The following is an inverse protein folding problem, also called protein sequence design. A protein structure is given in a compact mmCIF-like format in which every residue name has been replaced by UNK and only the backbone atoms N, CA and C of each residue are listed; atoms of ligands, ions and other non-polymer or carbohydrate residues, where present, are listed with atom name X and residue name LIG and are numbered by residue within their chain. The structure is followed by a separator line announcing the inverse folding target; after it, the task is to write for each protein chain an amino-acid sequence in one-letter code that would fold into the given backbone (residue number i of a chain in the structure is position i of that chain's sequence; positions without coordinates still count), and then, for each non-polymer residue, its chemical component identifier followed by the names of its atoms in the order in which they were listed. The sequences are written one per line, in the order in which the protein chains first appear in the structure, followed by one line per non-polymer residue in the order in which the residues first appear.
data_IF_309412826941
#
_entry.id   IF_309412826941
#
_cell.length_a   1.000
_cell.length_b   1.000
_cell.length_c   1.000
_cell.angle_alpha   90.00
_cell.angle_beta   90.00
_cell.angle_gamma   90.00
#
_symmetry.space_group_name_H-M   'P 1'
#
loop_
_entity.id
_entity.type
_entity.pdbx_description
1 polymer ?
#
# COMPACT_ATOMS: atom_id res chain seq x y z
N UNK A 1 28.31 -31.68 36.37
CA UNK A 1 27.50 -30.17 36.32
C UNK A 1 28.44 -29.27 35.22
N UNK A 2 29.83 -29.48 35.20
CA UNK A 2 30.70 -28.37 34.77
C UNK A 2 30.56 -28.15 32.74
N UNK A 3 30.76 -29.73 32.40
CA UNK A 3 30.21 -30.30 30.85
C UNK A 3 29.28 -29.41 30.54
N UNK A 4 28.16 -29.49 31.61
CA UNK A 4 26.78 -28.93 31.24
C UNK A 4 27.05 -27.61 31.22
N UNK A 5 27.14 -26.46 31.53
CA UNK A 5 27.58 -25.57 31.81
C UNK A 5 28.49 -24.63 30.61
N UNK A 6 29.50 -25.34 30.53
CA UNK A 6 30.30 -25.39 28.98
C UNK A 6 29.57 -25.43 27.80
N UNK A 7 29.00 -26.32 27.91
CA UNK A 7 28.06 -26.95 26.30
C UNK A 7 27.06 -25.99 26.33
N UNK A 8 26.43 -25.14 27.12
CA UNK A 8 25.42 -24.41 27.16
C UNK A 8 25.94 -22.51 26.58
N UNK A 9 27.43 -22.16 27.38
CA UNK A 9 28.05 -21.33 27.05
C UNK A 9 28.50 -21.38 25.27
N UNK A 10 29.20 -22.51 25.02
CA UNK A 10 29.59 -23.14 23.31
C UNK A 10 27.86 -22.74 22.86
N UNK A 11 27.23 -22.98 22.93
CA UNK A 11 25.71 -22.62 22.13
C UNK A 11 25.21 -21.87 22.12
N UNK A 12 25.26 -20.42 23.88
CA UNK A 12 25.21 -19.25 23.43
C UNK A 12 25.91 -18.59 22.38
N UNK A 13 27.44 -19.10 22.44
CA UNK A 13 28.25 -18.22 21.75
C UNK A 13 27.74 -18.60 20.13
N UNK A 14 27.39 -19.58 19.75
CA UNK A 14 26.84 -19.82 18.43
C UNK A 14 25.93 -19.09 17.93
N UNK A 15 24.40 -18.97 18.84
CA UNK A 15 23.49 -18.27 18.70
C UNK A 15 24.02 -16.49 18.28
N UNK A 16 24.36 -15.84 19.17
CA UNK A 16 25.42 -14.83 18.91
C UNK A 16 25.97 -14.56 17.92
N UNK A 17 27.08 -15.73 17.15
CA UNK A 17 27.74 -15.48 15.79
C UNK A 17 26.16 -15.59 15.13
N UNK A 18 25.53 -16.54 14.75
CA UNK A 18 24.46 -16.35 14.07
C UNK A 18 23.32 -15.58 14.23
N UNK A 19 23.19 -14.50 15.14
CA UNK A 19 22.52 -13.08 15.20
C UNK A 19 23.78 -12.29 14.61
N UNK A 20 24.52 -11.95 14.66
CA UNK A 20 25.24 -10.98 14.08
C UNK A 20 25.62 -11.61 12.43
N UNK A 21 25.47 -12.87 11.95
CA UNK A 21 25.81 -12.60 10.52
C UNK A 21 24.43 -12.80 9.71
N UNK A 22 23.46 -13.09 10.69
CA UNK A 22 21.97 -12.63 9.89
C UNK A 22 22.08 -10.95 9.65
N UNK A 23 22.48 -9.84 10.64
CA UNK A 23 22.02 -8.62 10.79
C UNK A 23 23.02 -8.41 9.75
N UNK A 24 24.08 -8.61 9.60
CA UNK A 24 24.87 -8.02 8.70
C UNK A 24 24.61 -8.50 7.47
N UNK A 25 24.14 -9.96 6.78
CA UNK A 25 23.20 -10.20 5.93
C UNK A 25 22.29 -9.41 5.49
N UNK A 26 21.40 -9.07 6.39
CA UNK A 26 20.37 -8.15 6.14
C UNK A 26 20.62 -6.88 6.16
N UNK A 27 21.80 -6.48 6.43
CA UNK A 27 22.18 -4.78 6.03
C UNK A 27 22.87 -5.08 4.21
N UNK A 28 23.58 -6.01 4.04
CA UNK A 28 24.07 -6.22 2.80
C UNK A 28 22.93 -5.78 1.69
N UNK A 29 22.20 -7.01 1.88
CA UNK A 29 21.36 -6.62 1.25
C UNK A 29 19.87 -5.60 1.37
N UNK A 30 20.05 -4.88 2.11
CA UNK A 30 19.05 -3.59 1.95
C UNK A 30 19.92 -2.27 1.34
N UNK A 31 21.39 -2.25 1.29
CA UNK A 31 22.15 -1.30 1.25
C UNK A 31 22.38 -1.59 -0.62
N UNK A 32 22.05 -3.27 -1.57
CA UNK A 32 21.85 -3.74 -2.68
C UNK A 32 20.83 -3.08 -2.86
N UNK A 33 19.54 -3.07 -2.21
CA UNK A 33 18.13 -2.78 -2.85
C UNK A 33 18.74 -1.13 -2.77
N UNK A 34 19.00 -0.72 -2.17
CA UNK A 34 18.90 0.75 -2.00
C UNK A 34 19.77 1.11 -3.15
N UNK A 35 21.19 0.65 -3.17
CA UNK A 35 22.13 1.22 -4.27
C UNK A 35 21.24 0.74 -5.56
N UNK A 36 20.63 -0.33 -5.76
CA UNK A 36 19.61 -0.80 -7.05
C UNK A 36 18.75 0.44 -7.50
N UNK A 37 17.89 1.07 -6.40
CA UNK A 37 16.96 1.73 -6.51
C UNK A 37 17.44 3.14 -6.93
N UNK A 38 18.70 3.44 -5.94
CA UNK A 38 19.20 5.07 -6.57
C UNK A 38 19.73 4.84 -8.54
N UNK A 39 20.50 3.83 -8.45
CA UNK A 39 21.03 3.29 -9.83
C UNK A 39 19.60 3.23 -10.75
N UNK A 40 18.35 2.74 -10.51
CA UNK A 40 17.15 3.04 -11.39
C UNK A 40 16.70 4.84 -11.07
N UNK A 41 16.59 5.53 -10.58
CA UNK A 41 16.28 6.98 -10.58
C UNK A 41 17.38 7.78 -11.19
N UNK A 42 18.75 7.17 -11.16
CA UNK A 42 20.01 8.00 -12.22
C UNK A 42 19.64 7.51 -13.77
N UNK A 43 19.14 6.46 -13.91
CA UNK A 43 18.84 5.64 -15.36
C UNK A 43 17.79 6.65 -16.08
N UNK A 44 17.03 6.90 -14.69
CA UNK A 44 15.41 7.90 -15.12
C UNK A 44 15.97 9.29 -15.55
N UNK A 45 17.19 9.75 -14.97
CA UNK A 45 17.15 11.19 -15.24
C UNK A 45 18.30 11.51 -16.19
N UNK A 46 18.88 10.24 -16.35
CA UNK A 46 19.46 10.35 -17.98
C UNK A 46 18.47 9.63 -19.10
N UNK A 47 17.75 9.11 -18.67
CA UNK A 47 16.46 9.68 -20.31
C UNK A 47 16.17 7.58 -20.27
N UNK A 48 17.17 6.97 -19.54
CA UNK A 48 16.88 5.58 -20.10
C UNK A 48 15.75 4.99 -19.17
N UNK A 49 14.52 5.34 -19.81
CA UNK A 49 13.16 4.74 -19.44
C UNK A 49 13.32 3.32 -18.90
N UNK A 50 13.67 2.50 -20.07
CA UNK A 50 13.92 0.84 -20.22
C UNK A 50 14.39 0.22 -19.19
N UNK A 51 15.43 0.77 -19.03
CA UNK A 51 16.60 0.37 -17.99
C UNK A 51 15.94 0.93 -16.63
N UNK A 52 15.58 1.29 -16.15
CA UNK A 52 14.61 2.28 -14.89
C UNK A 52 14.01 0.85 -14.75
N UNK A 53 12.67 0.87 -15.81
CA UNK A 53 11.76 -0.01 -15.77
C UNK A 53 11.83 -1.48 -15.54
N UNK A 54 12.94 -1.84 -15.95
CA UNK A 54 13.17 -3.02 -15.57
C UNK A 54 14.55 -3.35 -14.04
N UNK A 55 14.94 -2.30 -13.63
CA UNK A 55 15.36 -2.58 -12.18
C UNK A 55 14.43 -2.00 -11.40
N UNK A 56 13.39 -1.42 -11.31
CA UNK A 56 12.11 -0.75 -10.48
C UNK A 56 11.57 -2.16 -10.37
N UNK A 57 11.74 -3.10 -11.59
CA UNK A 57 10.17 -4.02 -11.27
C UNK A 57 10.98 -5.40 -10.95
N UNK A 58 12.45 -5.47 -10.72
CA UNK A 58 13.04 -6.32 -10.26
C UNK A 58 13.16 -6.51 -8.60
N UNK A 59 13.38 -4.85 -8.12
CA UNK A 59 13.34 -4.22 -6.94
C UNK A 59 11.61 -5.19 -6.37
N UNK A 60 10.54 -4.34 -7.18
CA UNK A 60 9.36 -5.05 -6.41
C UNK A 60 8.79 -6.65 -6.47
N UNK A 61 9.37 -7.32 -7.46
CA UNK A 61 9.71 -8.82 -7.32
C UNK A 61 10.59 -9.38 -6.41
N UNK A 62 11.55 -8.64 -5.82
CA UNK A 62 12.73 -8.77 -4.41
C UNK A 62 11.21 -8.68 -3.02
N UNK A 63 10.34 -8.49 -3.44
CA UNK A 63 9.20 -8.20 -2.47
C UNK A 63 9.48 -7.40 -0.81
N UNK A 64 10.71 -6.12 -1.14
CA UNK A 64 11.51 -5.87 -0.09
C UNK A 64 10.14 -4.46 0.28
N UNK A 65 9.68 -4.24 2.15
CA UNK A 65 9.14 -3.91 2.45
C UNK A 65 9.05 -2.63 2.23
N UNK A 66 10.31 -1.98 1.89
CA UNK A 66 10.70 -0.39 1.48
C UNK A 66 10.86 0.05 0.17
N UNK A 67 11.46 -0.93 -0.27
CA UNK A 67 12.41 -0.44 -1.78
C UNK A 67 11.18 -1.03 -3.03
N UNK A 68 10.26 -2.16 -2.63
CA UNK A 68 9.42 -2.45 -3.63
C UNK A 68 8.39 -1.62 -3.35
N UNK A 69 7.30 -1.39 -2.70
CA UNK A 69 6.40 0.28 -2.56
C UNK A 69 6.96 1.24 -3.28
N UNK A 70 8.30 1.69 -2.71
CA UNK A 70 9.16 2.70 -3.67
C UNK A 70 9.04 2.92 -5.08
N UNK A 71 9.28 1.57 -5.55
CA UNK A 71 9.84 1.12 -7.11
C UNK A 71 8.06 1.58 -7.68
N UNK A 72 7.19 0.67 -7.08
CA UNK A 72 5.88 0.24 -7.94
C UNK A 72 5.46 1.97 -8.35
N UNK A 73 5.36 2.76 -6.97
CA UNK A 73 4.95 4.14 -7.26
C UNK A 73 5.71 5.16 -7.60
N UNK A 74 7.20 4.90 -7.83
CA UNK A 74 7.63 5.24 -8.96
C UNK A 74 7.48 4.97 -10.60
N UNK A 75 7.22 3.98 -10.45
CA UNK A 75 6.47 3.41 -11.70
C UNK A 75 4.92 4.33 -11.99
N UNK A 76 4.44 4.60 -11.25
CA UNK A 76 3.09 4.91 -11.46
C UNK A 76 3.14 6.22 -11.51
N UNK A 77 3.36 7.06 -10.71
CA UNK A 77 3.58 8.33 -10.81
C UNK A 77 4.24 9.13 -11.67
N UNK A 78 4.81 8.29 -12.61
CA UNK A 78 5.93 8.65 -13.82
C UNK A 78 5.74 7.91 -14.96
N UNK A 79 4.39 7.36 -15.48
CA UNK A 79 3.42 6.82 -15.95
C UNK A 79 4.56 6.01 -16.62
N UNK A 80 5.21 4.92 -16.15
CA UNK A 80 6.19 4.09 -16.76
C UNK A 80 5.98 2.56 -16.96
N UNK A 81 4.15 2.29 -16.04
CA UNK A 81 3.54 1.48 -16.33
C UNK A 81 2.22 1.86 -16.44
N UNK A 82 1.45 1.20 -17.53
CA UNK A 82 0.23 1.70 -18.06
C UNK A 82 -0.64 0.28 -18.71
N UNK A 83 0.21 -0.77 -18.34
CA UNK A 83 -1.23 -2.06 -18.63
C UNK A 83 -1.98 -2.22 -16.57
N UNK A 84 -3.06 -2.45 -16.92
CA UNK A 84 -3.87 -2.46 -15.70
C UNK A 84 -3.63 -3.69 -14.96
N UNK A 85 -3.40 -4.70 -15.68
CA UNK A 85 -3.20 -5.69 -15.46
C UNK A 85 -1.72 -6.12 -14.53
N UNK A 86 -0.83 -5.50 -15.35
CA UNK A 86 0.27 -5.40 -14.11
C UNK A 86 0.24 -4.49 -13.47
N UNK A 87 -0.10 -3.65 -13.22
CA UNK A 87 -0.32 -2.52 -11.97
C UNK A 87 -1.00 -3.05 -10.89
N UNK A 88 -2.47 -3.80 -10.79
CA UNK A 88 -2.74 -4.54 -10.20
C UNK A 88 -2.15 -5.82 -9.78
N UNK A 89 -1.49 -6.41 -10.19
CA UNK A 89 -0.49 -7.48 -9.84
C UNK A 89 0.56 -6.99 -8.90
N UNK A 90 1.10 -5.70 -8.86
CA UNK A 90 2.14 -4.90 -8.27
C UNK A 90 1.46 -4.34 -6.87
N UNK A 91 0.19 -4.13 -7.34
CA UNK A 91 -0.72 -4.24 -5.87
C UNK A 91 -1.46 -5.08 -5.06
N UNK A 92 -1.35 -6.52 -5.98
CA UNK A 92 -1.39 -7.57 -5.26
C UNK A 92 0.12 -8.24 -4.43
N UNK A 93 1.11 -7.74 -4.94
CA UNK A 93 2.21 -8.04 -4.85
C UNK A 93 2.61 -7.63 -3.13
N UNK A 94 2.16 -6.19 -3.48
CA UNK A 94 2.26 -5.09 -2.25
C UNK A 94 1.41 -5.66 -0.87
N UNK A 95 0.21 -5.69 -1.03
CA UNK A 95 -0.85 -5.95 -0.16
C UNK A 95 -0.59 -7.66 0.17
N UNK A 96 -0.17 -8.86 -0.21
CA UNK A 96 -0.31 -10.13 0.04
C UNK A 96 1.23 -10.38 0.31
N UNK A 97 2.06 -9.86 -0.16
CA UNK A 97 3.22 -10.90 -0.38
C UNK A 97 4.46 -10.43 0.65
N UNK A 98 4.31 -8.69 0.42
CA UNK A 98 5.97 -8.47 1.68
C UNK A 98 5.86 -7.70 3.11
N UNK A 99 4.17 -8.55 3.36
CA UNK A 99 4.24 -8.42 5.05
C UNK A 99 4.15 -6.47 5.99
N UNK A 100 3.38 -5.57 4.88
CA UNK A 100 3.17 -4.35 5.08
C UNK A 100 2.84 -4.16 6.73
N UNK A 101 2.89 -3.47 7.53
CA UNK A 101 2.02 -2.94 8.64
C UNK A 101 1.02 -2.63 8.28
N UNK A 102 -0.32 -2.20 9.13
CA UNK A 102 -1.78 -2.82 9.05
C UNK A 102 -1.89 -1.09 7.92
N UNK A 103 -1.52 -0.40 8.63
CA UNK A 103 -1.83 1.17 8.36
C UNK A 103 -1.50 1.09 6.61
N UNK A 104 -0.24 0.92 6.35
CA UNK A 104 0.37 1.04 4.84
C UNK A 104 -0.12 -0.21 3.84
N UNK A 105 -0.35 -1.33 4.32
CA UNK A 105 -1.55 -2.03 3.90
C UNK A 105 -2.79 -1.47 3.09
N UNK A 106 -3.56 -0.32 4.50
CA UNK A 106 -4.54 -0.23 4.45
C UNK A 106 -4.94 0.80 3.11
N UNK A 107 -3.82 1.64 3.25
CA UNK A 107 -3.10 3.00 2.28
C UNK A 107 -2.91 2.07 0.52
N UNK A 108 -2.20 0.91 0.85
CA UNK A 108 -1.74 0.54 -0.30
C UNK A 108 -3.40 -0.56 -0.59
N UNK A 109 -4.22 -0.88 0.10
CA UNK A 109 -5.57 -1.43 -0.45
C UNK A 109 -6.42 -0.04 -1.18
N UNK A 110 -6.69 1.19 -0.34
CA UNK A 110 -7.07 2.44 -0.63
C UNK A 110 -6.67 2.75 -2.21
N UNK A 111 -5.51 3.37 -2.58
CA UNK A 111 -5.01 2.91 -3.21
C UNK A 111 -5.19 2.16 -4.56
N UNK A 112 -5.68 1.16 -4.64
CA UNK A 112 -5.78 -0.12 -5.14
C UNK A 112 -7.12 0.46 -6.08
N UNK A 113 -8.35 0.39 -4.89
CA UNK A 113 -9.10 0.73 -5.26
C UNK A 113 -9.44 2.22 -6.21
N UNK A 114 -8.76 3.41 -5.73
CA UNK A 114 -8.55 4.37 -6.03
C UNK A 114 -8.37 3.95 -7.47
N UNK A 115 -7.39 3.47 -7.74
CA UNK A 115 -6.90 3.28 -9.16
C UNK A 115 -8.26 2.22 -10.31
N UNK A 116 -8.88 1.44 -9.43
CA UNK A 116 -9.36 0.68 -10.12
C UNK A 116 -11.23 1.25 -10.34
N UNK A 117 -11.48 2.42 -9.35
CA UNK A 117 -12.71 2.99 -9.27
C UNK A 117 -13.18 3.80 -10.78
N UNK A 118 -12.47 3.71 -11.97
CA UNK A 118 -13.02 4.30 -12.99
C UNK A 118 -13.44 3.46 -13.98
N UNK A 119 -13.01 1.72 -13.86
CA UNK A 119 -12.82 0.76 -14.95
C UNK A 119 -13.95 -0.58 -14.11
N UNK A 120 -14.05 -0.34 -12.79
CA UNK A 120 -14.66 -1.97 -11.79
C UNK A 120 -16.20 -1.72 -12.08
N UNK A 121 -16.74 -2.94 -11.99
CA UNK A 121 -18.06 -2.57 -11.22
C UNK A 121 -17.88 -2.21 -9.85
N UNK A 122 -19.58 -2.19 -9.26
CA UNK A 122 -19.86 -1.82 -7.63
C UNK A 122 -19.12 -2.65 -6.85
N UNK A 123 -19.33 -4.25 -7.11
CA UNK A 123 -19.24 -5.11 -6.40
C UNK A 123 -17.69 -5.97 -6.64
N UNK A 124 -17.15 -5.40 -7.43
CA UNK A 124 -15.10 -5.43 -7.68
C UNK A 124 -14.78 -4.37 -6.63
N UNK A 125 -15.38 -3.11 -6.87
CA UNK A 125 -14.57 -1.67 -5.91
C UNK A 125 -14.91 -2.11 -4.59
N UNK A 126 -16.13 -2.79 -4.39
CA UNK A 126 -16.32 -2.80 -3.09
C UNK A 126 -15.61 -4.16 -2.57
N UNK A 127 -15.22 -5.07 -3.14
CA UNK A 127 -14.60 -6.05 -2.55
C UNK A 127 -13.27 -5.79 -2.41
N UNK A 128 -12.44 -4.86 -2.98
CA UNK A 128 -11.15 -4.38 -2.89
C UNK A 128 -11.43 -3.52 -1.74
N UNK A 129 -12.25 -2.85 -1.33
CA UNK A 129 -12.29 -1.48 -0.18
C UNK A 129 -12.54 -2.14 1.07
N UNK A 130 -13.62 -3.49 0.70
CA UNK A 130 -14.06 -4.19 2.38
C UNK A 130 -12.92 -4.15 3.42
N UNK A 131 -11.89 -4.35 3.05
CA UNK A 131 -10.62 -4.74 4.06
C UNK A 131 -10.36 -3.60 4.83
N UNK A 132 -10.25 -2.24 4.61
CA UNK A 132 -10.45 -1.03 4.67
C UNK A 132 -11.86 -0.55 5.64
N UNK A 133 -13.06 -0.79 4.99
CA UNK A 133 -13.57 -0.44 5.43
C UNK A 133 -14.87 -0.50 6.67
N UNK A 134 -14.27 -1.96 6.81
CA UNK A 134 -14.53 -2.95 7.94
C UNK A 134 -12.97 -2.88 8.92
N UNK A 135 -12.62 -2.44 8.71
CA UNK A 135 -10.94 -2.26 9.55
C UNK A 135 -11.29 -0.54 10.45
N UNK A 136 -10.83 -0.89 11.44
CA UNK A 136 -10.56 0.80 12.30
C UNK A 136 -9.16 1.05 11.79
N UNK A 137 -9.33 1.74 10.63
CA UNK A 137 -7.92 2.29 10.03
C UNK A 137 -7.85 3.77 10.17
N UNK A 138 -6.88 4.81 9.66
CA UNK A 138 -6.97 5.92 9.40
C UNK A 138 -7.87 6.31 8.05
N UNK A 139 -7.33 5.05 6.92
CA UNK A 139 -8.01 4.69 5.64
C UNK A 139 -9.36 4.72 5.48
N UNK A 140 -10.25 4.27 6.68
CA UNK A 140 -11.63 3.90 6.73
C UNK A 140 -12.29 5.41 5.82
N UNK A 141 -12.34 6.73 6.45
CA UNK A 141 -13.20 7.71 5.91
C UNK A 141 -13.06 7.55 4.49
N UNK A 142 -11.64 7.51 4.20
CA UNK A 142 -11.40 7.84 2.81
C UNK A 142 -11.81 6.63 1.68
N UNK A 143 -11.86 5.43 2.08
CA UNK A 143 -12.45 4.46 1.53
C UNK A 143 -13.97 4.44 1.67
N UNK A 144 -14.56 5.10 2.67
CA UNK A 144 -16.71 5.45 2.60
C UNK A 144 -16.89 6.84 1.40
N UNK A 145 -15.41 7.28 1.73
CA UNK A 145 -15.87 8.89 0.67
C UNK A 145 -15.56 8.36 -0.90
N UNK A 146 -14.63 7.50 -1.23
CA UNK A 146 -14.17 7.21 -2.63
C UNK A 146 -15.50 6.51 -3.18
N UNK A 147 -15.93 5.89 -1.93
CA UNK A 147 -17.45 4.82 -2.45
C UNK A 147 -18.45 5.51 -2.40
N UNK A 148 -18.45 6.28 -1.80
CA UNK A 148 -19.78 7.87 -2.14
C UNK A 148 -19.69 8.09 -3.74
N UNK A 149 -18.61 8.73 -3.78
CA UNK A 149 -18.10 9.40 -5.27
C UNK A 149 -18.38 8.87 -6.19
N UNK A 150 -17.71 7.14 -6.09
CA UNK A 150 -18.05 6.31 -7.22
C UNK A 150 -19.56 6.15 -7.39
N UNK A 151 -20.58 6.10 -6.47
CA UNK A 151 -21.88 6.01 -6.45
C UNK A 151 -22.39 7.43 -7.06
N UNK A 152 -22.08 8.41 -6.70
CA UNK A 152 -22.88 9.26 -7.00
C UNK A 152 -22.42 9.98 -8.84
N UNK A 153 -21.14 9.53 -9.18
CA UNK A 153 -20.60 8.91 -10.44
C UNK A 153 -21.50 8.37 -11.27
N UNK A 154 -22.23 7.05 -10.75
CA UNK A 154 -23.18 6.47 -11.45
C UNK A 154 -24.22 6.92 -11.22
N UNK A 155 -25.29 8.21 -10.51
CA UNK A 155 -26.19 8.41 -10.49
C UNK A 155 -26.83 7.52 -9.76
N UNK A 156 -26.51 6.81 -8.72
CA UNK A 156 -27.03 6.42 -7.74
C UNK A 156 -27.06 6.92 -6.27
N UNK A 157 -27.43 8.17 -6.13
CA UNK A 157 -27.40 8.72 -5.03
C UNK A 157 -27.74 8.08 -3.66
N UNK A 158 -28.26 7.72 -3.40
CA UNK A 158 -29.37 6.35 -2.27
C UNK A 158 -28.04 6.29 -1.74
N UNK A 159 -27.34 5.10 -2.40
CA UNK A 159 -26.27 4.21 -2.35
C UNK A 159 -25.00 5.52 -1.63
N UNK A 160 -25.11 6.25 -2.68
CA UNK A 160 -23.86 7.58 -2.07
C UNK A 160 -24.20 8.19 -1.19
N UNK A 161 -25.18 8.69 -0.64
CA UNK A 161 -26.00 9.05 0.64
C UNK A 161 -25.60 8.52 1.49
N UNK A 162 -25.49 7.14 1.61
CA UNK A 162 -25.67 6.19 2.90
C UNK A 162 -23.97 6.32 2.94
N UNK A 163 -23.15 6.01 1.92
CA UNK A 163 -21.91 6.10 2.34
C UNK A 163 -21.21 7.01 2.80
N UNK A 164 -21.68 8.57 2.39
CA UNK A 164 -21.46 9.99 3.33
C UNK A 164 -22.13 9.75 4.67
N UNK A 165 -23.11 9.17 4.88
CA UNK A 165 -23.47 9.12 6.38
C UNK A 165 -23.09 8.65 7.13
N UNK A 166 -22.57 6.95 6.81
CA UNK A 166 -21.39 5.81 7.71
C UNK A 166 -20.39 7.07 8.05
N UNK A 167 -19.91 7.93 6.73
CA UNK A 167 -18.73 8.41 6.98
C UNK A 167 -19.01 9.39 7.92
N UNK A 168 -20.04 10.23 8.16
CA UNK A 168 -20.60 11.65 9.06
C UNK A 168 -20.21 10.69 10.65
N UNK A 169 -20.65 9.50 10.86
CA UNK A 169 -21.29 8.95 11.77
C UNK A 169 -19.72 8.24 12.31
N UNK A 170 -18.41 8.67 12.22
CA UNK A 170 -17.58 7.94 12.92
C UNK A 170 -17.03 8.65 13.89
N UNK A 171 -16.63 8.38 14.69
CA UNK A 171 -16.00 8.86 15.74
C UNK A 171 -14.92 9.75 15.45
N UNK A 172 -13.34 9.06 15.29
CA UNK A 172 -12.93 9.57 14.90
C UNK A 172 -12.04 9.22 13.62
N UNK A 173 -12.69 11.07 13.35
CA UNK A 173 -12.62 11.07 11.53
C UNK A 173 -11.71 12.62 11.46
N UNK A 174 -10.98 13.16 10.56
CA UNK A 174 -10.81 14.62 10.79
C UNK A 174 -11.76 15.42 9.94
N UNK A 175 -11.56 16.66 10.85
CA UNK A 175 -12.81 17.36 10.67
C UNK A 175 -12.63 18.01 9.20
N UNK A 176 -11.82 18.37 8.53
CA UNK A 176 -11.58 18.28 7.37
C UNK A 176 -12.54 17.56 6.14
N UNK A 177 -12.28 16.49 6.54
CA UNK A 177 -12.98 14.97 5.99
C UNK A 177 -14.26 15.15 6.32
N UNK A 178 -15.25 15.20 7.49
CA UNK A 178 -16.14 15.51 8.10
C UNK A 178 -17.19 16.50 7.35
N UNK A 179 -16.40 17.78 7.61
CA UNK A 179 -16.99 19.00 6.85
C UNK A 179 -17.45 19.01 5.09
N UNK A 180 -16.37 18.16 4.68
CA UNK A 180 -16.46 17.93 2.64
C UNK A 180 -18.05 16.81 3.03
N UNK A 181 -17.33 16.14 3.76
CA UNK A 181 -18.82 15.19 3.53
C UNK A 181 -20.34 15.46 4.30
N UNK A 182 -19.99 16.15 5.25
CA UNK A 182 -21.50 17.38 5.32
C UNK A 182 -21.76 17.89 4.36
N UNK A 183 -21.01 18.94 3.71
CA UNK A 183 -21.17 19.54 2.28
C UNK A 183 -22.12 19.14 1.10
N UNK A 184 -21.40 17.84 1.25
CA UNK A 184 -21.94 17.17 0.00
C UNK A 184 -23.42 16.38 0.25
N UNK A 185 -23.35 16.09 1.84
CA UNK A 185 -24.99 15.99 2.10
C UNK A 185 -25.96 16.85 1.52
N UNK A 186 -25.48 18.36 2.39
CA UNK A 186 -25.94 19.60 1.81
C UNK A 186 -26.93 19.57 0.34
N UNK A 187 -25.24 19.79 -0.47
CA UNK A 187 -26.01 20.10 -1.41
C UNK A 187 -26.39 19.24 -2.79
N UNK A 188 -26.41 17.75 -2.54
CA UNK A 188 -26.22 16.89 -3.78
C UNK A 188 -27.51 15.91 -3.13
N UNK A 189 -27.94 16.15 -1.80
CA UNK A 189 -29.49 15.11 -0.91
C UNK A 189 -30.11 16.36 -0.38
N UNK A 190 -29.69 17.80 -0.69
CA UNK A 190 -31.22 18.59 -0.16
C UNK A 190 -32.60 18.34 -0.94
N UNK A 191 -33.43 18.08 -0.81
CA UNK A 191 -34.32 18.24 -1.61
C UNK A 191 -35.04 20.00 -1.61
#
# INVERSE_FOLDING_TARGET
NKNKLISIAIFLLFVLFGFFFYQDYKKEHKEGLANKYNTAIIEYESGEKSKTINLLKDIIEGKDKTYSPLSFYFLLDNDLITSKEEINKYFDILINEIGLDKENKNLTIFKKGLFNSEFVNENELLNILNPVIKSESIWKPHALYLMAEYYLAKKEKQKSKEFLEQLVSLENISEKIRLEAQKRLRSDFSE
#
